data_IF_564639952468
#
_entry.id   IF_564639952468
#
_cell.length_a   1.000
_cell.length_b   1.000
_cell.length_c   1.000
_cell.angle_alpha   90.00
_cell.angle_beta   90.00
_cell.angle_gamma   90.00
#
_symmetry.space_group_name_H-M   'P 1'
#
loop_
_entity.id
_entity.type
_entity.pdbx_description
1 polymer ?
#
# COMPACT_ATOMS: atom_id res chain seq x y z
N UNK A 1 11.04 -28.79 25.79
CA UNK A 1 10.09 -28.29 25.38
C UNK A 1 10.76 -27.09 24.29
N UNK A 2 10.77 -27.80 22.75
CA UNK A 2 11.91 -26.91 21.81
C UNK A 2 10.86 -26.02 21.67
N UNK A 3 11.53 -24.76 21.72
CA UNK A 3 10.56 -23.45 21.31
C UNK A 3 11.21 -22.65 20.06
N UNK A 4 10.77 -22.76 18.60
CA UNK A 4 11.02 -22.66 17.46
C UNK A 4 11.16 -21.16 17.80
N UNK A 5 11.88 -20.98 17.26
CA UNK A 5 11.49 -18.74 17.25
C UNK A 5 11.66 -18.99 15.64
N UNK A 6 10.64 -18.86 15.20
CA UNK A 6 10.49 -18.43 13.96
C UNK A 6 11.15 -17.17 13.58
N UNK A 7 11.85 -16.96 13.22
CA UNK A 7 12.74 -15.66 12.91
C UNK A 7 11.55 -15.19 11.36
N UNK A 8 11.14 -13.85 11.27
CA UNK A 8 10.03 -13.55 10.06
C UNK A 8 11.02 -12.85 9.83
N UNK A 9 11.86 -12.60 8.73
CA UNK A 9 12.58 -11.90 7.82
C UNK A 9 11.42 -10.49 7.41
N UNK A 10 11.90 -9.44 8.22
CA UNK A 10 11.50 -8.04 7.56
C UNK A 10 12.22 -7.75 6.62
N UNK A 11 11.75 -8.07 5.38
CA UNK A 11 12.58 -7.80 3.86
C UNK A 11 12.41 -6.20 4.33
N UNK A 12 13.05 -5.77 4.68
CA UNK A 12 13.53 -4.09 4.34
C UNK A 12 13.64 -3.51 3.05
N UNK A 13 12.43 -3.75 2.11
CA UNK A 13 12.55 -2.90 1.19
C UNK A 13 12.86 -1.58 1.16
N UNK A 14 14.30 -1.53 0.93
CA UNK A 14 15.20 0.17 0.85
C UNK A 14 14.18 0.81 0.28
N UNK A 15 13.53 2.03 1.50
CA UNK A 15 12.55 3.01 0.73
C UNK A 15 13.32 3.85 0.15
N UNK A 16 13.53 3.46 -1.39
CA UNK A 16 13.80 4.52 -2.22
C UNK A 16 13.00 5.40 -1.95
N UNK A 17 13.23 6.58 -1.20
CA UNK A 17 12.37 7.83 -1.11
C UNK A 17 12.26 8.50 -2.88
N UNK A 18 11.53 8.17 -3.18
CA UNK A 18 11.45 8.59 -5.06
C UNK A 18 10.35 9.85 -4.39
N UNK A 19 11.51 10.96 -5.24
CA UNK A 19 11.30 12.33 -5.18
C UNK A 19 9.46 12.59 -5.71
N UNK A 20 8.59 13.54 -5.21
CA UNK A 20 7.53 14.08 -5.67
C UNK A 20 7.61 14.05 -7.22
N UNK A 21 6.64 13.07 -7.48
CA UNK A 21 6.63 13.32 -9.29
C UNK A 21 5.24 13.79 -9.59
N UNK A 22 5.31 15.00 -9.62
CA UNK A 22 4.55 15.60 -10.34
C UNK A 22 3.80 14.76 -12.14
N UNK A 23 3.12 14.50 -11.88
CA UNK A 23 2.50 14.18 -13.50
C UNK A 23 3.41 13.18 -14.25
N UNK A 24 4.08 12.12 -13.57
CA UNK A 24 5.11 11.00 -14.29
C UNK A 24 4.39 9.76 -14.24
N UNK A 25 4.54 9.21 -15.14
CA UNK A 25 3.64 7.49 -14.99
C UNK A 25 4.57 7.04 -14.09
N UNK A 26 3.14 6.51 -12.99
CA UNK A 26 4.00 5.52 -12.35
C UNK A 26 4.77 3.93 -12.86
N UNK A 27 5.56 3.42 -12.84
CA UNK A 27 5.93 1.99 -12.99
C UNK A 27 4.72 1.45 -12.12
N UNK A 28 5.04 0.40 -12.96
CA UNK A 28 4.15 -1.18 -12.24
C UNK A 28 3.92 -1.26 -10.73
N UNK A 29 5.15 -1.35 -10.46
CA UNK A 29 5.45 -1.39 -8.72
C UNK A 29 4.98 -0.63 -8.45
N UNK A 30 5.00 0.80 -8.68
CA UNK A 30 4.46 2.18 -7.82
C UNK A 30 2.83 2.19 -7.97
N UNK A 31 2.44 1.74 -8.87
CA UNK A 31 0.74 1.79 -9.50
C UNK A 31 -0.09 0.30 -8.15
N UNK A 32 0.86 -0.54 -7.92
CA UNK A 32 0.12 -1.86 -7.30
C UNK A 32 0.53 -1.38 -6.32
N UNK A 33 1.70 -1.04 -5.80
CA UNK A 33 1.77 0.06 -4.12
C UNK A 33 0.81 0.84 -3.92
N UNK A 34 0.51 1.70 -4.69
CA UNK A 34 -0.49 2.79 -4.62
C UNK A 34 -1.82 1.85 -3.76
N UNK A 35 -2.47 0.85 -5.05
CA UNK A 35 -3.56 0.46 -4.42
C UNK A 35 -3.67 -0.38 -3.55
N UNK A 36 -2.28 -0.76 -2.91
CA UNK A 36 -2.23 -1.59 -1.74
C UNK A 36 -2.32 -0.48 -0.39
N UNK A 37 -1.49 0.70 -1.07
CA UNK A 37 -1.86 1.87 -0.50
C UNK A 37 -3.48 2.52 0.23
N UNK A 38 -4.09 2.76 -1.38
CA UNK A 38 -5.46 2.88 -1.48
C UNK A 38 -6.55 1.22 -0.03
N UNK A 39 -5.61 0.79 0.10
CA UNK A 39 -6.74 -0.62 0.75
C UNK A 39 -6.50 -0.20 1.55
N UNK A 40 -5.38 0.09 2.81
CA UNK A 40 -5.07 0.34 3.98
C UNK A 40 -5.75 1.51 4.35
N UNK A 41 -5.77 2.79 3.47
CA UNK A 41 -6.51 4.28 3.73
C UNK A 41 -8.11 3.75 3.72
N UNK A 42 -8.95 2.80 3.12
CA UNK A 42 -10.56 2.28 2.99
C UNK A 42 -10.59 1.32 4.16
N UNK A 43 -9.15 0.98 5.20
CA UNK A 43 -9.91 -0.22 6.16
C UNK A 43 -10.27 1.02 7.34
N UNK A 44 -11.06 1.34 7.47
CA UNK A 44 -12.08 1.48 8.49
C UNK A 44 -11.11 1.05 10.23
N UNK A 45 -10.99 -0.41 9.95
CA UNK A 45 -10.12 -0.90 11.27
C UNK A 45 -9.12 -0.24 11.41
N UNK A 46 -8.54 0.60 10.89
CA UNK A 46 -7.19 1.27 10.82
C UNK A 46 -7.24 2.56 11.46
N UNK A 47 -8.85 3.36 11.36
CA UNK A 47 -8.74 4.55 11.63
C UNK A 47 -9.85 5.58 10.08
N UNK A 48 -9.78 6.58 10.63
CA UNK A 48 -10.26 7.30 9.82
C UNK A 48 -8.87 8.20 8.51
N UNK A 49 -9.15 7.67 7.22
CA UNK A 49 -8.19 8.92 6.15
C UNK A 49 -9.09 8.59 5.20
N UNK A 50 -8.47 10.02 4.30
CA UNK A 50 -9.13 9.78 3.36
C UNK A 50 -8.62 9.69 1.79
N UNK A 51 -9.09 8.63 1.37
CA UNK A 51 -8.64 8.01 0.04
C UNK A 51 -8.84 8.86 -1.17
N UNK A 52 -8.77 10.13 -1.07
CA UNK A 52 -9.64 11.02 -2.32
C UNK A 52 -8.16 10.77 -3.54
N UNK A 53 -7.27 11.57 -2.86
CA UNK A 53 -5.90 11.72 -3.40
C UNK A 53 -5.68 10.48 -4.23
N UNK A 54 -5.24 9.35 -3.14
CA UNK A 54 -5.05 8.06 -4.04
C UNK A 54 -6.17 7.17 -4.92
N UNK A 55 -7.17 7.98 -4.77
CA UNK A 55 -8.29 7.30 -6.18
C UNK A 55 -8.34 7.87 -7.13
N UNK A 56 -7.94 9.41 -7.33
CA UNK A 56 -7.58 10.03 -8.43
C UNK A 56 -6.01 9.42 -9.17
N UNK A 57 -5.19 9.98 -8.25
CA UNK A 57 -3.67 8.89 -8.91
C UNK A 57 -3.91 7.46 -9.45
N UNK A 58 -4.71 6.67 -8.63
CA UNK A 58 -4.83 5.89 -9.51
C UNK A 58 -5.54 5.42 -11.08
N UNK A 59 -6.82 6.36 -10.87
CA UNK A 59 -7.67 6.60 -12.21
C UNK A 59 -6.85 7.19 -13.38
N UNK A 60 -6.07 8.50 -12.88
CA UNK A 60 -5.12 8.66 -14.06
C UNK A 60 -3.79 7.68 -14.46
N UNK A 61 -3.44 7.06 -13.45
CA UNK A 61 -2.41 6.27 -13.83
C UNK A 61 -3.20 4.92 -14.43
N UNK A 62 -4.33 4.43 -14.44
CA UNK A 62 -4.40 3.22 -14.99
C UNK A 62 -4.71 3.09 -16.36
N UNK A 63 -4.92 3.85 -17.31
CA UNK A 63 -5.37 3.39 -18.55
C UNK A 63 -3.97 3.60 -19.55
N UNK A 64 -4.31 2.39 -20.40
CA UNK A 64 -2.62 1.49 -21.37
C UNK A 64 -2.04 0.48 -20.31
N UNK A 65 -2.29 0.17 -19.00
CA UNK A 65 -1.79 -0.75 -17.99
C UNK A 65 -2.06 -2.36 -19.08
N UNK A 66 -1.11 -3.22 -18.56
CA UNK A 66 -1.20 -4.66 -18.86
C UNK A 66 -2.47 -5.24 -17.94
N UNK A 67 -3.10 -5.93 -18.14
CA UNK A 67 -4.12 -6.71 -17.25
C UNK A 67 -3.67 -7.01 -16.40
N UNK A 68 -2.34 -7.97 -16.33
CA UNK A 68 -1.66 -8.65 -15.67
C UNK A 68 -1.06 -7.69 -14.22
N UNK A 69 -0.97 -6.13 -14.61
CA UNK A 69 -0.49 -5.26 -13.64
C UNK A 69 -1.60 -4.69 -13.11
N UNK A 70 -3.32 -4.66 -13.70
CA UNK A 70 -4.17 -4.20 -12.89
C UNK A 70 -4.96 -5.11 -11.72
N UNK A 71 -4.99 -6.72 -12.24
CA UNK A 71 -5.04 -7.28 -11.63
C UNK A 71 -4.33 -7.67 -9.94
N UNK A 72 -3.01 -7.27 -10.20
CA UNK A 72 -2.14 -7.60 -9.53
C UNK A 72 -2.40 -6.21 -8.53
N UNK A 73 -2.62 -5.21 -9.24
CA UNK A 73 -2.87 -3.89 -8.03
C UNK A 73 -4.06 -4.33 -7.39
N UNK A 74 -5.13 -4.66 -7.90
CA UNK A 74 -6.72 -4.91 -7.37
C UNK A 74 -6.42 -6.21 -5.96
N UNK A 75 -5.48 -7.35 -6.64
CA UNK A 75 -5.33 -8.13 -5.42
C UNK A 75 -4.56 -7.60 -3.88
N UNK A 76 -3.84 -6.51 -4.29
CA UNK A 76 -2.71 -5.71 -3.69
C UNK A 76 -3.74 -4.84 -2.44
N UNK A 77 -4.93 -4.37 -3.16
CA UNK A 77 -5.44 -3.85 -2.71
C UNK A 77 -6.66 -4.09 -1.66
N UNK A 78 -7.17 -5.43 -2.12
CA UNK A 78 -7.80 -6.65 -1.80
C UNK A 78 -7.04 -6.69 -0.32
N UNK A 79 -6.00 -7.28 -0.72
CA UNK A 79 -5.30 -7.90 0.48
C UNK A 79 -4.68 -6.98 1.57
N UNK A 80 -4.08 -5.88 1.17
CA UNK A 80 -4.41 -4.77 2.22
C UNK A 80 -5.58 -4.75 3.53
N UNK A 81 -6.70 -4.69 3.15
CA UNK A 81 -8.07 -4.60 3.22
C UNK A 81 -8.40 -5.69 4.10
N UNK A 82 -8.31 -7.05 3.37
CA UNK A 82 -7.98 -8.36 4.36
C UNK A 82 -7.10 -8.20 5.71
N UNK A 83 -6.09 -7.55 5.60
CA UNK A 83 -4.84 -7.53 6.28
C UNK A 83 -5.60 -6.83 7.27
N UNK A 84 -5.91 -5.56 6.77
CA UNK A 84 -6.24 -4.77 8.37
C UNK A 84 -7.84 -5.38 8.61
N UNK A 85 -8.42 -6.17 8.21
CA UNK A 85 -9.43 -6.30 9.00
C UNK A 85 -9.04 -7.55 9.99
N UNK A 86 -8.19 -8.21 9.64
CA UNK A 86 -7.99 -9.32 10.93
C UNK A 86 -6.83 -9.11 11.35
N UNK A 87 -5.84 -7.98 11.26
CA UNK A 87 -4.92 -7.10 12.20
C UNK A 87 -5.24 -7.44 13.62
N UNK A 88 -4.52 -8.32 14.66
CA UNK A 88 -4.50 -8.05 16.03
C UNK A 88 -3.62 -6.68 16.49
N UNK A 89 -3.58 -5.22 16.82
CA UNK A 89 -3.43 -4.43 17.88
C UNK A 89 -2.08 -4.03 17.24
N UNK A 90 -1.31 -5.18 17.31
CA UNK A 90 0.48 -4.73 16.98
C UNK A 90 0.49 -4.82 15.85
N UNK A 91 -0.41 -5.25 14.93
CA UNK A 91 -0.01 -5.57 13.40
C UNK A 91 -0.75 -4.55 13.01
N UNK A 92 -1.93 -3.75 13.47
CA UNK A 92 -2.95 -2.61 13.48
C UNK A 92 -1.51 -1.49 13.18
N UNK A 93 -0.88 -1.09 14.50
CA UNK A 93 0.27 -0.67 14.27
C UNK A 93 0.84 -0.36 13.38
N UNK A 94 1.73 -1.37 13.02
CA UNK A 94 2.55 -1.57 11.78
C UNK A 94 1.91 -1.21 10.09
N UNK A 95 0.60 -1.34 10.13
CA UNK A 95 -0.03 -1.17 8.95
C UNK A 95 -0.96 0.23 8.60
N UNK A 96 -0.88 1.26 10.33
CA UNK A 96 -0.69 1.89 10.27
C UNK A 96 -0.12 2.77 10.17
N UNK A 97 1.30 2.76 10.02
CA UNK A 97 2.64 3.19 10.42
C UNK A 97 2.96 3.19 8.66
N UNK A 98 2.54 1.69 8.37
CA UNK A 98 2.55 2.03 6.46
C UNK A 98 2.00 2.77 5.72
N UNK A 99 0.76 2.72 6.18
CA UNK A 99 -0.17 3.80 5.72
C UNK A 99 0.22 5.58 5.94
N UNK A 100 0.66 5.86 6.85
CA UNK A 100 0.64 7.47 7.47
C UNK A 100 2.18 7.40 7.31
N UNK A 101 3.22 6.55 6.62
CA UNK A 101 4.91 7.11 6.33
C UNK A 101 5.08 6.73 4.86
N UNK A 102 4.62 5.42 4.62
CA UNK A 102 4.84 4.83 3.54
C UNK A 102 4.23 5.47 2.45
N UNK A 103 2.84 5.25 2.52
CA UNK A 103 2.01 5.86 1.26
C UNK A 103 1.71 7.50 1.48
N UNK A 104 2.26 8.31 1.89
CA UNK A 104 2.37 9.94 1.88
C UNK A 104 3.72 10.21 0.63
N UNK A 105 4.50 8.97 0.41
CA UNK A 105 5.24 9.27 -0.76
C UNK A 105 4.76 9.42 -1.63
N UNK A 106 4.10 8.44 -2.45
CA UNK A 106 3.15 8.18 -3.31
C UNK A 106 1.99 9.02 -3.76
N UNK A 107 1.47 10.29 -2.81
CA UNK A 107 0.52 11.84 -3.18
C UNK A 107 1.20 12.49 -2.98
N UNK A 108 2.42 13.07 -2.25
CA UNK A 108 3.17 13.86 -2.36
C UNK A 108 3.70 14.48 -3.59
N UNK A 109 2.64 15.19 -4.36
CA UNK A 109 2.99 16.09 -5.18
C UNK A 109 3.05 17.68 -5.07
#
# INVERSE_FOLDING_TARGET
MRIATVLFAAASLAAVAAPALAAERLTDAQFIQANRCLGLTEAKTLGEADPAALKQVIKDQRAGRHTYTSDRADAARNDAKRAASKADETAKAALIEERDVTCKGLTAS
#
